data_IF_367494704743
#
_entry.id   IF_367494704743
#
_cell.length_a   1.000
_cell.length_b   1.000
_cell.length_c   1.000
_cell.angle_alpha   90.00
_cell.angle_beta   90.00
_cell.angle_gamma   90.00
#
_symmetry.space_group_name_H-M   'P 1'
#
loop_
_entity.id
_entity.type
_entity.pdbx_description
1 polymer ?
#
# COMPACT_ATOMS: atom_id res chain seq x y z
N UNK A 1 -23.38 1.56 -4.90
CA UNK A 1 -22.65 0.92 -4.34
C UNK A 1 -21.50 -0.03 -5.28
N UNK A 2 -20.52 -0.42 -4.87
CA UNK A 2 -19.69 -1.05 -6.31
C UNK A 2 -20.06 -2.29 -5.68
N UNK A 3 -20.47 -3.34 -6.97
CA UNK A 3 -20.35 -4.60 -6.85
C UNK A 3 -18.77 -5.66 -7.20
N UNK A 4 -18.50 -6.27 -6.04
CA UNK A 4 -17.06 -7.04 -6.22
C UNK A 4 -17.38 -8.23 -7.20
N UNK A 5 -16.95 -8.54 -8.35
CA UNK A 5 -16.88 -9.27 -8.84
C UNK A 5 -15.45 -10.20 -8.64
N UNK A 6 -15.77 -11.47 -7.99
CA UNK A 6 -14.64 -12.38 -8.06
C UNK A 6 -14.50 -13.39 -9.44
N UNK A 7 -13.14 -13.28 -10.10
CA UNK A 7 -13.06 -14.13 -11.28
C UNK A 7 -11.95 -14.70 -10.98
N UNK A 8 -12.52 -16.46 -11.48
CA UNK A 8 -12.02 -17.67 -11.20
C UNK A 8 -10.46 -17.64 -11.78
N UNK A 9 -10.08 -16.89 -12.39
CA UNK A 9 -8.65 -16.81 -13.17
C UNK A 9 -7.51 -16.61 -12.22
N UNK A 10 -6.34 -17.68 -12.27
CA UNK A 10 -5.19 -17.74 -11.99
C UNK A 10 -4.33 -15.75 -11.80
N UNK A 11 -4.49 -15.80 -12.68
CA UNK A 11 -4.01 -14.05 -13.29
C UNK A 11 -5.10 -12.86 -12.56
N UNK A 12 -4.39 -12.09 -11.78
CA UNK A 12 -4.65 -10.77 -11.71
C UNK A 12 -4.38 -9.83 -12.40
N UNK A 13 -5.32 -9.23 -13.20
CA UNK A 13 -5.34 -8.29 -14.35
C UNK A 13 -5.95 -7.15 -13.74
N UNK A 14 -4.95 -6.27 -14.06
CA UNK A 14 -5.81 -4.54 -13.29
C UNK A 14 -6.12 -4.43 -11.89
N UNK A 15 -5.14 -5.07 -11.05
CA UNK A 15 -5.73 -5.37 -9.19
C UNK A 15 -6.50 -4.30 -8.95
N UNK A 16 -7.58 -4.24 -8.01
CA UNK A 16 -8.22 -2.62 -7.66
C UNK A 16 -7.42 -2.80 -6.04
N UNK A 17 -6.77 -3.53 -5.55
CA UNK A 17 -6.05 -3.86 -4.12
C UNK A 17 -4.71 -3.49 -4.21
N UNK A 18 -4.32 -3.18 -2.95
CA UNK A 18 -2.76 -3.28 -2.94
C UNK A 18 -2.47 -3.96 -1.69
N UNK A 19 -1.00 -3.96 -0.77
CA UNK A 19 -0.69 -4.70 0.29
C UNK A 19 -1.19 -4.24 1.34
N UNK A 20 -1.40 -5.05 2.73
CA UNK A 20 -1.98 -4.65 3.60
C UNK A 20 -1.19 -3.57 4.38
N UNK A 21 0.79 -3.98 4.04
CA UNK A 21 1.53 -3.19 4.83
C UNK A 21 1.20 -1.85 4.51
N UNK A 22 1.18 -1.19 3.36
CA UNK A 22 0.56 0.32 2.84
C UNK A 22 0.48 0.53 3.68
N UNK A 23 -1.17 -0.04 3.48
CA UNK A 23 -2.49 0.50 4.38
C UNK A 23 -1.86 0.87 5.75
N UNK A 24 -1.08 -0.35 7.00
CA UNK A 24 -0.97 -0.26 7.92
C UNK A 24 0.19 0.91 8.47
N UNK A 25 1.23 0.93 7.04
CA UNK A 25 2.66 2.32 7.03
C UNK A 25 1.42 3.74 7.09
N UNK A 26 0.44 3.73 6.33
CA UNK A 26 -0.35 5.35 6.67
C UNK A 26 -0.87 5.36 7.69
N UNK A 27 -1.35 3.79 8.39
CA UNK A 27 -2.02 4.65 10.03
C UNK A 27 -0.57 5.27 11.11
N UNK A 28 0.05 4.38 10.70
CA UNK A 28 1.05 4.81 11.46
C UNK A 28 1.30 6.22 11.23
N UNK A 29 2.25 6.65 9.98
CA UNK A 29 2.08 8.17 9.77
C UNK A 29 1.55 9.00 9.93
N UNK A 30 0.05 8.37 10.51
CA UNK A 30 -0.74 9.62 11.24
C UNK A 30 -0.38 9.66 12.54
N UNK A 31 0.56 8.80 13.73
CA UNK A 31 1.18 9.09 14.96
C UNK A 31 1.80 9.59 15.09
N UNK A 32 1.97 10.89 16.16
CA UNK A 32 3.30 11.72 16.17
C UNK A 32 4.51 10.98 16.42
N UNK A 33 5.25 11.60 15.96
CA UNK A 33 7.20 11.02 16.30
C UNK A 33 6.97 9.36 15.95
N UNK A 34 6.02 8.97 14.75
CA UNK A 34 6.23 7.57 14.37
C UNK A 34 7.56 7.56 13.25
N UNK A 35 7.74 6.67 13.35
CA UNK A 35 8.61 6.11 11.33
C UNK A 35 7.91 4.64 11.52
N UNK A 36 7.10 4.29 10.68
CA UNK A 36 6.85 2.94 9.78
C UNK A 36 8.15 2.22 9.13
N UNK A 37 8.20 1.05 10.16
CA UNK A 37 9.06 0.12 9.45
C UNK A 37 8.74 -1.35 9.36
N UNK A 38 8.63 -1.79 8.15
CA UNK A 38 8.28 -2.62 6.89
C UNK A 38 9.36 -3.72 7.64
N UNK A 39 8.84 -4.78 8.55
CA UNK A 39 9.75 -5.83 8.63
C UNK A 39 9.55 -6.84 6.95
N UNK A 40 10.80 -7.14 5.87
CA UNK A 40 11.00 -7.66 4.96
C UNK A 40 11.64 -7.05 3.80
N UNK A 41 11.87 -7.35 2.95
CA UNK A 41 12.80 -6.44 1.48
C UNK A 41 12.74 -5.08 1.70
N UNK A 42 14.10 -4.19 1.62
CA UNK A 42 13.75 -3.14 1.35
C UNK A 42 12.84 -2.45 0.29
N UNK A 43 12.72 -3.38 -0.97
CA UNK A 43 11.73 -3.21 -2.04
C UNK A 43 10.52 -2.98 -1.59
N UNK A 44 9.36 -3.54 -0.67
CA UNK A 44 8.83 -3.43 0.03
C UNK A 44 8.43 -2.38 0.40
N UNK A 45 9.50 -1.48 0.98
CA UNK A 45 9.94 -0.37 1.54
C UNK A 45 9.66 1.09 0.64
N UNK A 46 10.31 0.67 -0.68
CA UNK A 46 10.20 1.78 -1.44
C UNK A 46 9.15 1.55 -2.79
N UNK A 47 8.36 0.66 -3.03
CA UNK A 47 7.65 0.80 -3.20
C UNK A 47 6.39 1.72 -2.74
N UNK A 48 6.12 1.38 -1.61
CA UNK A 48 5.14 1.95 -0.32
C UNK A 48 5.59 3.78 -0.60
N UNK A 49 6.66 3.57 -0.40
CA UNK A 49 7.10 5.04 -0.57
C UNK A 49 6.69 6.11 -1.35
N UNK A 50 7.28 5.38 -2.83
CA UNK A 50 7.04 5.87 -4.18
C UNK A 50 5.27 5.91 -4.16
N UNK A 51 4.61 5.00 -4.09
CA UNK A 51 3.00 5.14 -3.87
C UNK A 51 2.59 6.30 -3.29
N UNK A 52 3.13 6.37 -2.07
CA UNK A 52 2.45 7.77 -1.11
C UNK A 52 2.71 8.81 -1.49
N UNK A 53 4.00 9.07 -2.21
CA UNK A 53 4.64 10.38 -2.57
C UNK A 53 4.12 10.66 -3.81
N UNK A 54 3.62 9.69 -4.59
CA UNK A 54 3.11 10.22 -5.92
C UNK A 54 1.15 10.47 -5.57
N UNK A 55 0.88 9.90 -4.54
CA UNK A 55 -0.69 10.31 -4.60
C UNK A 55 -0.44 11.66 -3.39
N UNK A 56 0.52 11.23 -2.49
CA UNK A 56 0.24 13.19 -1.57
C UNK A 56 1.24 13.86 -2.42
N UNK A 57 1.93 14.20 -3.26
CA UNK A 57 2.87 14.71 -3.54
C UNK A 57 3.96 15.33 -2.31
N UNK A 58 4.11 14.58 -1.14
CA UNK A 58 4.67 15.07 0.17
C UNK A 58 5.82 13.55 0.09
N UNK A 59 6.95 14.04 0.93
CA UNK A 59 7.60 13.10 1.38
C UNK A 59 7.17 11.95 2.47
#
# INVERSE_FOLDING_TARGET
MAEIIHWKKALAVNPLKVSQTLGASLVFLGIRHSLPLMHGSQGCTAFGKVFFVRHFREP
#
